data_IF_153217924736
#
_entry.id   IF_153217924736
#
_cell.length_a   1.000
_cell.length_b   1.000
_cell.length_c   1.000
_cell.angle_alpha   90.00
_cell.angle_beta   90.00
_cell.angle_gamma   90.00
#
_symmetry.space_group_name_H-M   'P 1'
#
loop_
_entity.id
_entity.type
_entity.pdbx_description
1 polymer ?
#
# COMPACT_ATOMS: atom_id res chain seq x y z
N UNK A 1 11.72 8.30 12.09
CA UNK A 1 12.55 6.86 11.38
C UNK A 1 11.75 5.66 12.65
N UNK A 2 10.99 5.21 12.62
CA UNK A 2 10.79 4.01 13.09
C UNK A 2 11.56 2.84 13.01
N UNK A 3 12.14 2.53 13.64
CA UNK A 3 13.15 1.23 13.63
C UNK A 3 14.64 1.61 13.43
N UNK A 4 15.02 3.08 13.01
CA UNK A 4 16.01 3.46 13.43
C UNK A 4 16.94 3.16 11.42
N UNK A 5 16.19 2.77 10.73
CA UNK A 5 16.65 2.73 9.37
C UNK A 5 16.64 4.17 8.82
N UNK A 6 17.95 4.83 8.43
CA UNK A 6 18.19 6.09 7.96
C UNK A 6 17.56 6.18 6.25
N UNK A 7 17.96 4.72 5.80
CA UNK A 7 17.66 4.69 4.21
C UNK A 7 16.54 4.01 4.18
N UNK A 8 15.51 4.25 4.28
CA UNK A 8 14.41 3.84 3.97
C UNK A 8 13.45 4.07 2.47
N UNK A 9 12.86 2.91 2.26
CA UNK A 9 12.28 3.61 1.32
C UNK A 9 11.07 5.14 1.50
N UNK A 10 10.36 5.79 0.40
CA UNK A 10 9.48 6.75 0.40
C UNK A 10 8.09 6.34 0.28
N UNK A 11 7.18 7.28 0.44
CA UNK A 11 5.98 6.79 0.02
C UNK A 11 5.83 6.99 -1.42
N UNK A 12 6.35 7.37 -2.30
CA UNK A 12 6.98 7.22 -3.76
C UNK A 12 7.37 6.00 -4.06
N UNK A 13 8.20 5.08 -3.28
CA UNK A 13 8.91 4.25 -3.92
C UNK A 13 7.86 3.00 -3.76
N UNK A 14 6.76 2.80 -2.44
CA UNK A 14 5.99 1.89 -2.24
C UNK A 14 4.55 2.40 -3.16
N UNK A 15 4.32 3.57 -3.33
CA UNK A 15 3.58 3.85 -4.08
C UNK A 15 4.02 3.37 -6.04
N UNK A 16 4.81 3.41 -6.63
CA UNK A 16 5.60 2.85 -7.54
C UNK A 16 5.41 1.47 -7.79
N UNK A 17 5.77 0.60 -6.37
CA UNK A 17 6.03 -0.94 -6.40
C UNK A 17 4.37 -1.11 -6.43
N UNK A 18 3.62 -0.82 -5.66
CA UNK A 18 2.26 -1.21 -5.91
C UNK A 18 1.42 -1.20 -6.68
N UNK A 19 1.84 0.15 -7.49
CA UNK A 19 1.19 0.28 -8.54
C UNK A 19 2.16 -1.18 -10.04
N UNK A 20 3.18 -1.16 -9.99
CA UNK A 20 4.19 -1.65 -10.88
C UNK A 20 3.24 -3.48 -10.99
N UNK A 21 3.27 -3.96 -9.44
CA UNK A 21 3.08 -4.97 -9.23
C UNK A 21 1.11 -5.50 -9.72
N UNK A 22 0.43 -3.96 -9.76
CA UNK A 22 -0.83 -4.33 -9.96
C UNK A 22 -1.07 -4.77 -11.72
N UNK A 23 0.30 -4.64 -12.96
CA UNK A 23 0.59 -5.29 -13.68
C UNK A 23 0.06 -6.29 -14.07
N UNK A 24 0.73 -7.07 -13.41
CA UNK A 24 0.81 -8.39 -12.84
C UNK A 24 -0.16 -9.30 -13.02
N UNK A 25 -1.83 -8.49 -12.33
CA UNK A 25 -2.33 -9.15 -11.83
C UNK A 25 -3.12 -10.11 -13.17
N UNK A 26 -3.92 -10.82 -13.18
CA UNK A 26 -4.74 -11.80 -13.79
C UNK A 26 -6.05 -12.25 -13.47
N UNK A 27 -6.54 -11.71 -12.95
CA UNK A 27 -7.92 -12.27 -12.24
C UNK A 27 -9.32 -12.04 -13.57
N UNK A 28 -9.96 -12.93 -13.96
CA UNK A 28 -10.83 -12.90 -14.76
C UNK A 28 -11.82 -11.63 -14.52
N UNK A 29 -11.64 -10.74 -15.54
CA UNK A 29 -12.88 -9.61 -15.52
C UNK A 29 -12.56 -8.30 -14.55
N UNK A 30 -11.25 -8.74 -13.97
CA UNK A 30 -10.38 -7.39 -13.73
C UNK A 30 -9.91 -5.95 -14.05
N UNK A 31 -10.53 -5.28 -13.98
CA UNK A 31 -9.89 -3.69 -14.65
C UNK A 31 -8.43 -3.39 -14.39
N UNK A 32 -7.78 -4.11 -14.45
CA UNK A 32 -6.28 -3.68 -14.56
C UNK A 32 -5.83 -2.32 -14.40
N UNK A 33 -6.84 -1.41 -15.92
CA UNK A 33 -6.20 -0.05 -15.49
C UNK A 33 -6.89 0.68 -14.90
N UNK A 34 -8.07 0.09 -14.04
CA UNK A 34 -8.53 0.91 -12.66
C UNK A 34 -7.79 0.81 -11.19
N UNK A 35 -7.14 -0.51 -11.57
CA UNK A 35 -6.27 -1.06 -10.65
C UNK A 35 -4.78 -0.28 -10.39
N UNK A 36 -4.46 0.00 -11.57
CA UNK A 36 -3.30 1.08 -11.70
C UNK A 36 -3.80 2.84 -11.21
N UNK A 37 -4.89 2.93 -11.49
CA UNK A 37 -5.20 4.23 -10.90
C UNK A 37 -5.56 4.08 -9.72
N UNK A 38 -6.09 3.44 -9.30
CA UNK A 38 -6.36 3.16 -7.47
C UNK A 38 -5.01 3.43 -6.60
N UNK A 39 -4.44 2.61 -7.44
CA UNK A 39 -2.86 2.28 -6.75
C UNK A 39 -1.90 3.50 -6.58
N UNK A 40 -2.19 4.60 -7.62
CA UNK A 40 -1.53 5.63 -7.80
C UNK A 40 -2.30 6.66 -6.51
N UNK A 41 -3.30 6.03 -6.66
CA UNK A 41 -4.06 7.95 -5.62
C UNK A 41 -3.94 7.20 -4.37
N UNK A 42 -4.09 5.83 -3.70
CA UNK A 42 -4.47 5.36 -2.19
C UNK A 42 -3.63 6.28 -1.33
N UNK A 43 -2.28 6.39 -1.60
CA UNK A 43 -1.73 6.86 -0.44
C UNK A 43 -1.39 8.28 -0.68
N UNK A 44 -1.81 8.94 -1.60
CA UNK A 44 -1.06 10.79 -2.14
C UNK A 44 -1.25 11.41 -1.37
N UNK A 45 -2.25 11.25 -0.36
CA UNK A 45 -2.44 12.19 0.29
C UNK A 45 -1.54 12.75 1.67
N UNK A 46 -0.52 11.67 1.85
CA UNK A 46 0.22 11.16 2.69
C UNK A 46 1.47 12.11 2.15
N UNK A 47 1.54 12.74 1.01
CA UNK A 47 2.38 13.28 0.47
C UNK A 47 2.13 15.11 1.37
N UNK A 48 1.41 15.37 1.85
CA UNK A 48 0.92 16.47 2.54
C UNK A 48 0.69 16.18 4.02
N UNK A 49 -0.24 14.90 4.28
CA UNK A 49 -0.31 14.21 5.89
C UNK A 49 0.82 13.60 6.66
N UNK A 50 1.91 13.31 5.91
CA UNK A 50 2.90 12.71 6.27
C UNK A 50 2.22 10.70 6.48
N UNK A 51 3.21 9.89 6.56
CA UNK A 51 3.00 8.73 6.66
C UNK A 51 2.53 8.24 8.16
N UNK A 52 0.67 8.50 8.87
CA UNK A 52 0.61 8.04 10.15
C UNK A 52 0.41 6.82 9.99
N UNK A 53 1.31 6.12 11.22
CA UNK A 53 1.47 4.65 11.24
C UNK A 53 0.27 3.99 12.36
N UNK A 54 0.65 3.15 12.95
CA UNK A 54 0.21 2.61 14.35
C UNK A 54 0.69 3.30 15.62
N UNK A 55 2.02 3.35 15.50
CA UNK A 55 3.02 3.94 16.25
C UNK A 55 2.67 5.20 16.84
N UNK A 56 1.86 6.22 16.11
CA UNK A 56 1.64 7.53 16.02
C UNK A 56 0.41 8.01 17.16
N UNK A 57 0.43 7.33 18.44
CA UNK A 57 -0.34 7.39 19.36
C UNK A 57 -1.50 8.48 19.41
N UNK A 58 -0.65 9.70 18.95
CA UNK A 58 -1.68 11.33 18.95
C UNK A 58 -2.58 11.08 17.62
N UNK A 59 -2.87 10.23 17.17
CA UNK A 59 -3.68 10.19 16.07
C UNK A 59 -4.71 8.82 15.69
N UNK A 60 -6.11 9.06 15.82
CA UNK A 60 -7.05 8.22 16.00
C UNK A 60 -7.40 7.49 14.46
N UNK A 61 -7.80 6.68 13.84
CA UNK A 61 -8.11 6.34 12.87
C UNK A 61 -8.73 7.28 12.17
N UNK A 62 -10.12 8.24 12.90
CA UNK A 62 -11.22 9.53 12.63
C UNK A 62 -10.01 10.29 12.33
N UNK A 63 -9.41 10.89 13.25
CA UNK A 63 -8.68 11.77 12.79
C UNK A 63 -7.62 11.79 11.70
N UNK A 64 -6.88 10.70 11.58
CA UNK A 64 -6.04 10.56 10.30
C UNK A 64 -7.30 10.44 8.35
N UNK A 65 -8.10 9.45 8.77
CA UNK A 65 -8.84 9.35 7.94
C UNK A 65 -9.76 10.96 7.10
N UNK A 66 -10.00 12.14 8.35
CA UNK A 66 -10.20 13.71 8.01
C UNK A 66 -8.98 14.25 7.42
N UNK A 67 -7.86 13.50 8.37
CA UNK A 67 -6.90 14.66 7.50
C UNK A 67 -6.37 14.17 6.07
N UNK A 68 -6.47 13.09 5.41
CA UNK A 68 -6.38 12.31 4.33
C UNK A 68 -7.10 12.67 3.31
N UNK A 69 -8.88 12.83 3.90
CA UNK A 69 -9.99 13.40 3.04
C UNK A 69 -9.85 14.56 2.83
N UNK A 70 -9.38 15.47 3.82
CA UNK A 70 -9.36 17.55 3.71
C UNK A 70 -8.11 17.41 2.64
N UNK A 71 -7.10 16.71 2.91
CA UNK A 71 -5.94 16.73 1.58
C UNK A 71 -6.74 16.07 0.14
N UNK A 72 -7.38 14.81 0.12
CA UNK A 72 -7.61 14.72 -1.04
C UNK A 72 -8.68 15.94 -1.76
N UNK A 73 -9.48 16.28 -0.66
CA UNK A 73 -10.27 17.15 -1.65
C UNK A 73 -9.35 18.77 -1.72
N UNK A 74 -8.74 19.20 -1.15
CA UNK A 74 -7.44 20.15 -1.63
C UNK A 74 -7.45 19.62 -2.72
N UNK A 75 -6.38 18.65 -3.39
CA UNK A 75 -5.41 18.24 -4.52
C UNK A 75 -6.76 18.27 -5.53
N UNK A 76 -8.33 17.80 -5.04
CA UNK A 76 -9.17 17.94 -6.03
C UNK A 76 -9.76 19.99 -6.71
N UNK A 77 -9.68 20.20 -5.52
CA UNK A 77 -10.12 22.06 -5.80
C UNK A 77 -8.60 22.56 -6.94
N UNK A 78 -7.53 22.09 -6.36
CA UNK A 78 -6.66 22.38 -7.18
C UNK A 78 -6.31 22.32 -8.57
N UNK A 79 -6.54 20.92 -9.01
CA UNK A 79 -6.81 20.13 -10.12
C UNK A 79 -7.77 20.80 -11.31
N UNK A 80 -9.18 20.66 -10.45
CA UNK A 80 -10.34 21.22 -10.78
C UNK A 80 -10.76 22.14 -12.32
N UNK A 81 -9.85 23.20 -11.71
CA UNK A 81 -9.75 24.56 -12.68
C UNK A 81 -8.86 24.33 -14.46
N UNK A 82 -8.40 23.00 -14.09
CA UNK A 82 -7.33 22.45 -15.26
C UNK A 82 -8.26 21.20 -16.23
N UNK A 83 -8.49 20.41 -15.30
CA UNK A 83 -9.31 18.93 -15.69
C UNK A 83 -9.90 18.92 -14.74
N UNK A 84 -11.01 18.93 -14.69
CA UNK A 84 -12.89 18.73 -13.62
C UNK A 84 -12.72 17.24 -13.67
N UNK A 85 -12.11 16.30 -14.86
CA UNK A 85 -12.65 14.93 -14.69
C UNK A 85 -11.40 13.85 -13.84
N UNK A 86 -10.15 14.60 -14.12
CA UNK A 86 -8.92 14.45 -13.28
C UNK A 86 -9.22 14.77 -11.79
N UNK A 87 -9.55 16.23 -11.41
CA UNK A 87 -10.27 16.27 -10.02
C UNK A 87 -11.38 14.64 -9.74
N UNK A 88 -12.46 14.56 -10.31
CA UNK A 88 -13.44 13.80 -10.14
C UNK A 88 -12.74 12.42 -9.66
N UNK A 89 -12.08 11.61 -11.38
CA UNK A 89 -11.16 10.53 -10.93
C UNK A 89 -10.51 10.40 -9.78
N UNK A 90 -9.34 11.33 -9.47
CA UNK A 90 -8.68 11.48 -8.43
C UNK A 90 -9.81 11.19 -6.96
N UNK A 91 -10.72 11.75 -6.84
CA UNK A 91 -11.63 11.45 -5.68
C UNK A 91 -12.66 9.99 -5.66
N UNK A 92 -12.88 9.73 -6.89
CA UNK A 92 -13.04 8.54 -7.11
C UNK A 92 -12.30 7.05 -6.42
N UNK A 93 -11.25 7.14 -6.95
CA UNK A 93 -10.07 6.38 -6.93
C UNK A 93 -9.98 6.27 -5.61
N UNK A 94 -9.22 7.41 -5.10
CA UNK A 94 -8.89 7.61 -3.44
C UNK A 94 -10.28 6.71 -2.57
N UNK A 95 -11.64 7.11 -2.69
CA UNK A 95 -12.74 7.01 -1.89
C UNK A 95 -13.14 5.39 -2.33
N UNK A 96 -12.63 4.68 -3.46
CA UNK A 96 -12.69 3.45 -3.74
C UNK A 96 -12.07 2.34 -3.00
N UNK A 97 -10.38 2.65 -3.28
CA UNK A 97 -9.54 2.42 -2.10
C UNK A 97 -10.29 2.56 -0.83
N UNK A 98 -10.05 3.32 -0.38
CA UNK A 98 -10.17 3.80 1.33
C UNK A 98 -11.86 2.96 2.14
N UNK A 99 -12.78 2.95 1.00
CA UNK A 99 -14.29 1.88 1.55
C UNK A 99 -14.07 0.59 0.85
N UNK A 100 -12.94 0.27 -0.01
CA UNK A 100 -12.82 -1.03 -0.89
C UNK A 100 -14.82 -1.47 -1.27
N UNK A 101 -14.61 -0.11 -2.07
CA UNK A 101 -16.48 -0.57 -2.72
C UNK A 101 -15.98 -1.36 -4.53
N UNK A 102 -15.32 -1.34 -4.60
CA UNK A 102 -15.06 -2.15 -5.74
C UNK A 102 -13.91 -3.40 -5.92
N UNK A 103 -14.20 -4.31 -6.70
CA UNK A 103 -13.17 -6.09 -6.80
C UNK A 103 -11.74 -5.12 -7.01
N UNK A 104 -11.58 -4.30 -7.70
CA UNK A 104 -10.15 -3.79 -8.43
C UNK A 104 -9.66 -3.07 -6.55
N UNK A 105 -10.19 -2.35 -5.83
CA UNK A 105 -9.80 -2.05 -4.54
C UNK A 105 -9.31 -2.93 -3.55
N UNK A 106 -10.24 -4.15 -3.46
CA UNK A 106 -10.14 -5.01 -2.87
C UNK A 106 -8.09 -5.71 -3.60
N UNK A 107 -8.10 -5.80 -4.44
CA UNK A 107 -6.87 -6.22 -5.20
C UNK A 107 -5.69 -5.17 -4.26
N UNK A 108 -6.03 -3.58 -5.15
CA UNK A 108 -4.92 -3.01 -4.86
C UNK A 108 -4.70 -2.88 -2.98
N UNK A 109 -5.62 -2.96 -2.06
CA UNK A 109 -5.33 -3.19 -0.62
C UNK A 109 -4.77 -4.15 -0.30
N UNK A 110 -4.90 -5.61 -1.44
CA UNK A 110 -4.17 -6.92 -0.84
C UNK A 110 -2.41 -6.74 -1.48
N UNK A 111 -2.46 -6.09 -2.37
CA UNK A 111 -1.18 -5.86 -2.99
C UNK A 111 -0.07 -4.52 -2.16
N UNK A 112 -0.83 -3.41 -1.61
CA UNK A 112 -0.45 -2.68 -0.46
C UNK A 112 0.13 -3.81 0.58
N UNK A 113 -0.33 -4.19 0.85
CA UNK A 113 -0.02 -5.56 1.97
C UNK A 113 1.39 -6.44 1.40
N UNK A 114 1.05 -6.74 0.10
CA UNK A 114 1.79 -7.80 -0.18
C UNK A 114 3.18 -7.32 -0.14
N UNK A 115 3.16 -5.90 -0.97
CA UNK A 115 4.25 -4.83 -0.87
C UNK A 115 5.32 -4.42 0.56
N UNK A 116 4.42 -4.59 1.43
CA UNK A 116 4.80 -4.29 3.19
C UNK A 116 5.66 -5.55 3.13
N UNK A 117 5.27 -7.00 2.88
CA UNK A 117 5.48 -7.96 3.15
C UNK A 117 7.09 -8.43 2.68
N UNK A 118 6.92 -7.81 1.03
CA UNK A 118 8.42 -7.87 0.15
C UNK A 118 9.55 -6.85 0.87
N UNK A 119 8.90 -5.80 1.24
CA UNK A 119 9.82 -4.95 1.81
C UNK A 119 10.26 -5.40 3.09
N UNK A 120 9.46 -5.91 4.11
CA UNK A 120 10.11 -6.90 5.13
C UNK A 120 10.77 -8.10 5.02
N UNK A 121 11.19 -8.58 3.96
CA UNK A 121 11.81 -9.76 4.08
C UNK A 121 13.06 -9.00 3.28
N UNK A 122 13.04 -8.03 2.28
CA UNK A 122 14.23 -7.19 1.63
C UNK A 122 14.67 -7.04 2.97
N UNK A 123 14.47 -5.76 3.86
CA UNK A 123 14.73 -5.75 4.98
C UNK A 123 15.83 -6.48 5.82
N UNK A 124 15.26 -7.42 6.24
CA UNK A 124 15.49 -8.47 7.24
C UNK A 124 16.91 -9.67 6.24
N UNK A 125 16.77 -9.48 5.30
CA UNK A 125 18.19 -10.02 4.54
C UNK A 125 19.09 -8.83 4.31
N UNK A 126 18.92 -6.98 4.15
CA UNK A 126 19.86 -6.54 4.25
C UNK A 126 20.34 -5.79 5.69
N UNK A 127 19.58 -5.85 7.01
CA UNK A 127 19.97 -6.12 8.07
C UNK A 127 19.23 -6.57 9.21
N UNK A 128 20.11 -7.91 9.22
CA UNK A 128 20.52 -9.21 9.89
C UNK A 128 19.34 -9.24 11.44
N UNK A 129 19.82 -7.99 12.03
CA UNK A 129 19.21 -7.75 13.57
C UNK A 129 18.04 -7.01 13.87
N UNK A 130 17.25 -6.94 12.30
CA UNK A 130 16.51 -5.77 12.56
C UNK A 130 15.38 -6.96 12.43
N UNK A 131 14.04 -6.95 13.49
CA UNK A 131 13.19 -7.63 13.82
C UNK A 131 11.99 -7.33 13.19
N UNK A 132 11.54 -7.63 11.87
CA UNK A 132 10.64 -7.16 11.08
C UNK A 132 9.30 -8.31 11.14
N UNK A 133 8.87 -8.57 12.64
CA UNK A 133 8.34 -10.16 12.39
C UNK A 133 6.19 -9.39 12.56
N UNK A 134 6.73 -8.24 13.02
CA UNK A 134 4.85 -7.85 13.22
C UNK A 134 4.40 -7.31 12.18
N UNK A 135 5.18 -7.36 11.14
CA UNK A 135 5.02 -6.88 9.49
C UNK A 135 3.96 -8.61 9.02
N UNK A 136 4.49 -9.47 9.48
CA UNK A 136 3.86 -10.88 8.67
C UNK A 136 2.54 -10.96 9.13
N UNK A 137 2.16 -10.11 10.16
CA UNK A 137 0.55 -10.50 10.54
C UNK A 137 -0.30 -9.55 9.30
N UNK A 138 0.64 -9.10 8.57
CA UNK A 138 -0.36 -8.47 7.41
C UNK A 138 -0.76 -9.60 6.57
N UNK A 139 -0.20 -10.89 6.17
CA UNK A 139 -0.39 -12.11 5.92
C UNK A 139 -2.07 -12.49 5.92
N UNK A 140 -2.60 -12.85 7.16
CA UNK A 140 -3.77 -12.65 7.37
C UNK A 140 -5.16 -11.56 6.99
N UNK A 141 -4.30 -10.52 6.09
CA UNK A 141 -5.13 -9.64 6.15
C UNK A 141 -5.56 -9.69 4.78
N UNK A 142 -4.33 -10.51 3.52
CA UNK A 142 -4.50 -10.30 2.04
C UNK A 142 -6.11 -11.58 1.68
N UNK A 143 -6.77 -11.02 1.07
CA UNK A 143 -8.12 -11.59 0.85
C UNK A 143 -8.50 -12.44 -0.25
N UNK A 144 -7.74 -12.19 -1.73
CA UNK A 144 -7.91 -12.40 -2.59
C UNK A 144 -6.88 -13.58 -3.06
N UNK A 145 -7.45 -14.40 -3.99
CA UNK A 145 -6.52 -15.93 -3.67
C UNK A 145 -5.38 -15.50 -5.03
N UNK A 146 -5.39 -14.87 -5.50
CA UNK A 146 -4.27 -14.76 -6.32
C UNK A 146 -3.33 -14.21 -5.85
N UNK A 147 -3.63 -12.91 -4.69
CA UNK A 147 -2.52 -11.96 -4.13
C UNK A 147 -1.77 -13.30 -2.69
N UNK A 148 -2.88 -14.05 -2.61
CA UNK A 148 -2.50 -14.81 -1.45
C UNK A 148 -1.78 -16.35 -1.46
N UNK A 149 -1.87 -16.21 -2.74
CA UNK A 149 -0.96 -17.37 -3.66
C UNK A 149 0.54 -17.10 -3.89
N UNK A 150 0.28 -15.25 -4.12
CA UNK A 150 1.94 -14.99 -4.05
C UNK A 150 2.70 -14.49 -3.10
N UNK A 151 1.97 -14.16 -1.87
CA UNK A 151 2.12 -13.99 -0.60
C UNK A 151 2.79 -15.76 0.21
N UNK A 152 2.01 -16.76 -0.22
CA UNK A 152 2.47 -18.00 0.21
C UNK A 152 3.57 -18.19 -0.16
N UNK A 153 4.10 -17.87 -1.81
CA UNK A 153 5.25 -18.64 -1.94
C UNK A 153 6.75 -17.51 -1.58
N UNK A 154 6.24 -16.36 -1.28
CA UNK A 154 7.65 -14.73 -0.30
C UNK A 154 7.53 -15.29 0.85
N UNK A 155 6.55 -16.14 1.64
CA UNK A 155 6.82 -16.70 3.07
C UNK A 155 7.64 -17.92 3.18
N UNK A 156 7.22 -18.72 1.73
CA UNK A 156 8.03 -19.64 2.06
C UNK A 156 9.86 -19.72 1.68
N UNK A 157 9.94 -17.96 0.42
CA UNK A 157 11.08 -17.83 0.31
C UNK A 157 11.75 -17.27 1.46
N UNK A 158 11.17 -16.82 2.64
CA UNK A 158 11.67 -16.17 3.61
C UNK A 158 11.72 -17.14 4.38
N UNK A 159 11.03 -18.21 4.99
CA UNK A 159 11.26 -19.46 5.80
C UNK A 159 12.82 -20.15 5.33
N UNK A 160 13.01 -20.28 4.26
CA UNK A 160 14.50 -20.55 3.12
C UNK A 160 15.75 -20.13 3.81
N UNK A 161 15.03 -18.12 3.43
CA UNK A 161 16.28 -17.83 4.06
C UNK A 161 16.76 -17.78 5.59
N UNK A 162 15.81 -18.03 6.22
CA UNK A 162 15.65 -18.11 7.76
C UNK A 162 16.45 -19.45 8.22
N UNK A 163 16.23 -19.73 7.57
CA UNK A 163 17.23 -21.69 7.58
C UNK A 163 18.44 -21.27 7.61
N UNK A 164 19.05 -20.65 6.02
CA UNK A 164 20.50 -20.22 5.97
C UNK A 164 21.15 -19.54 6.73
N UNK A 165 20.83 -18.53 7.63
CA UNK A 165 21.00 -18.01 8.86
C UNK A 165 21.48 -19.05 10.12
N UNK A 166 20.65 -20.14 10.28
CA UNK A 166 21.07 -21.01 11.44
C UNK A 166 22.21 -22.19 11.38
#
# INVERSE_FOLDING_TARGET
>A
VDRGINDCESISDHIFRVTFMSQFLNSPGLDVSKCFSIALAHDIAEALVGDITPADKNVDKKEKHYREKATIDYLCELIKPYNEKAATKLCEDWNAYENISCEEAVYVKDLDKYELLVQAIEYEKRYPELDVEEFWRALDMIKTDEVKQWAKDLLEERIEHQKTLK
#
